data_IF_343718715745
#
_entry.id   IF_343718715745
#
_cell.length_a   1.000
_cell.length_b   1.000
_cell.length_c   1.000
_cell.angle_alpha   90.00
_cell.angle_beta   90.00
_cell.angle_gamma   90.00
#
_symmetry.space_group_name_H-M   'P 1'
#
loop_
_entity.id
_entity.type
_entity.pdbx_description
1 polymer ?
#
# COMPACT_ATOMS: atom_id res chain seq x y z
N UNK A 1 59.00 -20.58 -67.22
CA UNK A 1 59.33 -19.77 -65.76
C UNK A 1 58.44 -18.92 -65.61
N UNK A 2 57.31 -18.95 -64.86
CA UNK A 2 56.28 -17.44 -64.92
C UNK A 2 55.81 -17.37 -63.58
N UNK A 3 56.35 -16.34 -63.23
CA UNK A 3 56.10 -16.26 -61.52
C UNK A 3 54.47 -15.74 -61.02
N UNK A 4 53.30 -16.59 -60.43
CA UNK A 4 52.00 -16.21 -60.25
C UNK A 4 52.44 -15.02 -58.92
N UNK A 5 51.69 -14.32 -59.38
CA UNK A 5 51.76 -13.23 -57.76
C UNK A 5 50.23 -13.61 -57.37
N UNK A 6 50.13 -14.13 -55.97
CA UNK A 6 48.73 -14.21 -55.63
C UNK A 6 48.38 -12.90 -55.23
N UNK A 7 47.68 -12.19 -55.21
CA UNK A 7 47.21 -10.66 -54.51
C UNK A 7 46.15 -11.28 -53.75
N UNK A 8 46.78 -11.02 -52.56
CA UNK A 8 45.78 -11.47 -50.90
C UNK A 8 44.31 -10.25 -51.24
N UNK A 9 43.04 -10.05 -51.40
CA UNK A 9 42.00 -9.58 -51.23
C UNK A 9 42.00 -9.49 -49.93
N UNK A 10 42.25 -8.95 -48.78
CA UNK A 10 41.82 -7.85 -47.64
C UNK A 10 40.05 -7.38 -48.20
N UNK A 11 39.20 -8.01 -47.21
CA UNK A 11 38.16 -7.70 -47.08
C UNK A 11 37.98 -5.97 -46.51
N UNK A 12 36.90 -5.40 -47.30
CA UNK A 12 36.76 -4.00 -46.77
C UNK A 12 36.62 -3.99 -45.62
N UNK A 13 37.33 -3.50 -44.62
CA UNK A 13 37.22 -3.02 -43.13
C UNK A 13 36.68 -1.61 -42.81
N UNK A 14 35.34 -1.25 -43.00
CA UNK A 14 34.35 -0.31 -43.25
C UNK A 14 32.94 -0.64 -43.00
N UNK A 15 32.95 -1.38 -41.99
CA UNK A 15 31.58 -1.67 -41.16
C UNK A 15 31.78 -0.66 -40.25
N UNK A 16 30.87 0.57 -40.59
CA UNK A 16 30.21 1.76 -39.48
C UNK A 16 29.64 0.75 -38.97
N UNK A 17 29.85 1.24 -36.89
CA UNK A 17 29.16 0.21 -35.65
C UNK A 17 27.66 0.43 -36.05
N UNK A 18 27.18 -0.58 -36.49
CA UNK A 18 25.73 -0.31 -36.57
C UNK A 18 24.94 -0.56 -35.04
N UNK A 19 24.60 0.65 -34.75
CA UNK A 19 23.78 0.67 -33.46
C UNK A 19 23.02 -0.90 -33.21
N UNK A 20 22.92 -0.83 -31.97
CA UNK A 20 22.63 -2.04 -31.55
C UNK A 20 20.93 -2.88 -31.83
N UNK A 21 20.26 -1.78 -31.96
CA UNK A 21 18.65 -1.84 -32.18
C UNK A 21 18.66 -2.31 -34.06
N UNK A 22 19.77 -2.29 -34.89
CA UNK A 22 20.16 -2.78 -36.32
C UNK A 22 20.60 -3.66 -36.72
N UNK A 23 20.93 -4.42 -35.42
CA UNK A 23 21.06 -5.68 -36.11
C UNK A 23 19.96 -6.95 -36.23
N UNK A 24 19.87 -7.47 -37.41
CA UNK A 24 18.62 -8.72 -37.98
C UNK A 24 18.40 -9.42 -35.90
N UNK A 25 17.47 -9.33 -35.81
CA UNK A 25 16.36 -10.10 -34.71
C UNK A 25 17.07 -11.86 -35.72
N UNK A 26 17.42 -12.15 -34.59
CA UNK A 26 18.01 -13.69 -34.80
C UNK A 26 16.43 -14.73 -35.62
N UNK A 27 16.51 -15.12 -36.87
CA UNK A 27 15.77 -15.66 -37.31
C UNK A 27 15.52 -16.97 -37.34
N UNK A 28 15.23 -18.18 -37.03
CA UNK A 28 15.42 -19.33 -36.90
C UNK A 28 15.22 -19.44 -38.55
N UNK A 29 15.97 -20.56 -38.97
CA UNK A 29 16.16 -21.36 -40.47
C UNK A 29 15.11 -21.41 -40.47
N UNK A 30 14.37 -21.42 -42.27
CA UNK A 30 13.31 -22.17 -42.64
C UNK A 30 12.59 -23.79 -42.26
N UNK A 31 11.94 -24.21 -42.25
CA UNK A 31 11.86 -25.81 -41.61
C UNK A 31 12.29 -26.49 -42.64
N UNK A 32 12.47 -26.26 -43.72
CA UNK A 32 13.22 -26.99 -45.25
C UNK A 32 14.42 -26.87 -45.10
N UNK A 33 15.37 -25.64 -44.52
CA UNK A 33 16.03 -25.56 -45.03
C UNK A 33 17.92 -26.09 -44.29
N UNK A 34 17.39 -26.32 -42.88
CA UNK A 34 18.50 -26.64 -42.00
C UNK A 34 18.14 -26.99 -40.49
N UNK A 35 18.54 -27.44 -39.69
CA UNK A 35 18.60 -27.86 -38.27
C UNK A 35 18.75 -26.23 -37.48
N UNK A 36 18.21 -26.10 -36.71
CA UNK A 36 18.41 -24.74 -36.37
C UNK A 36 19.55 -25.31 -34.62
N UNK A 37 20.93 -23.95 -34.83
CA UNK A 37 21.58 -24.72 -33.84
C UNK A 37 21.48 -24.08 -32.42
N UNK A 38 21.72 -24.82 -31.59
CA UNK A 38 21.66 -24.07 -30.38
C UNK A 38 21.62 -22.74 -30.12
N UNK A 39 22.66 -22.22 -30.66
CA UNK A 39 23.01 -20.94 -30.24
C UNK A 39 21.97 -19.69 -31.17
N UNK A 40 20.96 -20.02 -32.19
CA UNK A 40 19.83 -19.54 -32.99
C UNK A 40 18.86 -19.67 -32.08
N UNK A 41 18.51 -21.40 -31.10
CA UNK A 41 17.43 -21.41 -30.22
C UNK A 41 17.74 -20.41 -29.16
N UNK A 42 19.03 -20.31 -28.33
CA UNK A 42 19.01 -19.26 -27.98
C UNK A 42 18.80 -18.02 -27.84
N UNK A 43 18.85 -17.97 -29.17
CA UNK A 43 18.83 -16.02 -29.46
C UNK A 43 17.31 -16.19 -30.05
N UNK A 44 16.67 -16.95 -30.20
CA UNK A 44 15.01 -16.70 -30.52
C UNK A 44 14.63 -16.56 -28.89
N UNK A 45 14.57 -17.59 -28.11
CA UNK A 45 14.02 -17.86 -26.72
C UNK A 45 14.88 -16.26 -25.91
N UNK A 46 15.56 -15.60 -26.28
CA UNK A 46 16.33 -15.18 -25.40
C UNK A 46 15.11 -13.54 -25.08
N UNK A 47 14.52 -12.78 -26.01
CA UNK A 47 13.12 -11.86 -26.05
C UNK A 47 12.42 -12.68 -24.71
N UNK A 48 11.96 -13.75 -24.81
CA UNK A 48 10.90 -14.49 -23.92
C UNK A 48 11.78 -14.53 -22.48
N UNK A 49 12.70 -14.99 -21.90
CA UNK A 49 13.35 -14.93 -20.87
C UNK A 49 13.82 -13.23 -20.61
N UNK A 50 14.08 -12.51 -21.39
CA UNK A 50 14.05 -10.96 -21.02
C UNK A 50 12.57 -9.95 -20.89
N UNK A 51 11.58 -10.47 -21.62
CA UNK A 51 10.16 -10.05 -21.12
C UNK A 51 9.85 -11.12 -20.10
N UNK A 52 9.66 -12.19 -19.58
CA UNK A 52 9.64 -12.93 -18.38
C UNK A 52 10.21 -12.18 -17.03
N UNK A 53 11.52 -11.80 -17.24
CA UNK A 53 12.25 -11.35 -16.14
C UNK A 53 11.75 -9.56 -15.64
N UNK A 54 11.69 -8.80 -17.01
CA UNK A 54 10.75 -7.62 -16.51
C UNK A 54 9.91 -7.75 -16.04
N UNK A 55 8.60 -8.76 -16.40
CA UNK A 55 7.64 -8.83 -15.56
C UNK A 55 7.34 -9.24 -14.23
N UNK A 56 8.46 -9.90 -13.76
CA UNK A 56 9.19 -10.27 -12.77
C UNK A 56 9.11 -9.28 -12.01
N UNK A 57 10.22 -8.33 -12.21
CA UNK A 57 11.22 -7.47 -11.24
C UNK A 57 10.00 -6.18 -11.52
N UNK A 58 8.71 -5.94 -12.41
CA UNK A 58 7.79 -5.31 -12.13
C UNK A 58 6.54 -5.74 -11.61
N UNK A 59 6.52 -6.75 -11.33
CA UNK A 59 5.71 -7.10 -10.72
C UNK A 59 6.54 -7.30 -8.87
N UNK A 60 7.68 -7.73 -8.56
CA UNK A 60 8.56 -7.60 -7.70
C UNK A 60 8.64 -6.33 -6.65
N UNK A 61 8.65 -5.06 -8.24
CA UNK A 61 8.66 -3.60 -7.40
C UNK A 61 7.03 -3.64 -6.69
N UNK A 62 5.99 -3.24 -7.48
CA UNK A 62 4.58 -3.71 -7.15
C UNK A 62 4.28 -4.04 -5.76
N UNK A 63 4.51 -5.72 -5.51
CA UNK A 63 4.57 -6.43 -4.14
C UNK A 63 5.33 -5.70 -3.58
N UNK A 64 6.41 -4.75 -3.41
CA UNK A 64 7.08 -4.99 -2.03
C UNK A 64 6.29 -3.48 -1.54
N UNK A 65 5.70 -2.55 -2.89
CA UNK A 65 5.21 -1.09 -2.41
C UNK A 65 4.04 -1.59 -2.00
N UNK A 66 3.07 -2.53 -2.03
CA UNK A 66 1.98 -3.50 -1.28
C UNK A 66 2.16 -3.68 -0.04
N UNK A 67 3.56 -4.21 -0.01
CA UNK A 67 3.94 -4.61 1.85
C UNK A 67 4.52 -3.44 2.52
N UNK A 68 4.56 -2.15 2.21
CA UNK A 68 5.00 -1.05 2.86
C UNK A 68 3.83 -0.69 3.43
N UNK A 69 5.10 -1.30 5.26
CA UNK A 69 4.10 -0.85 6.59
C UNK A 69 3.36 0.59 6.68
N UNK A 70 2.00 1.15 7.58
CA UNK A 70 1.95 1.92 7.77
C UNK A 70 2.82 2.78 8.53
N UNK A 71 3.55 4.04 7.88
CA UNK A 71 4.06 4.76 8.49
C UNK A 71 3.62 6.16 8.88
N UNK A 72 2.44 6.53 9.11
CA UNK A 72 2.13 7.70 9.15
C UNK A 72 2.40 8.06 10.56
N UNK A 73 3.03 9.24 11.06
CA UNK A 73 3.25 9.89 12.61
C UNK A 73 2.20 10.50 12.50
N UNK A 74 1.70 10.19 13.48
CA UNK A 74 0.62 10.94 14.21
C UNK A 74 0.99 11.46 15.62
N UNK A 75 0.74 12.64 15.52
CA UNK A 75 0.75 13.87 16.66
C UNK A 75 -0.43 14.74 17.59
N UNK A 76 -0.36 14.96 18.52
CA UNK A 76 -1.44 15.43 19.29
C UNK A 76 -1.38 16.97 18.99
N UNK A 77 -2.19 18.12 18.36
CA UNK A 77 -1.51 19.42 18.53
C UNK A 77 -2.13 19.77 19.25
N UNK A 78 -3.73 19.57 19.69
CA UNK A 78 -4.05 20.62 20.63
C UNK A 78 -4.91 19.58 21.40
N UNK A 79 -6.12 19.71 22.64
CA UNK A 79 -6.54 18.86 23.56
C UNK A 79 -7.89 20.10 24.19
N UNK A 80 -8.98 19.78 23.90
CA UNK A 80 -9.99 21.22 24.45
C UNK A 80 -11.02 20.45 25.11
N UNK A 81 -11.49 20.66 26.20
CA UNK A 81 -12.28 20.05 26.96
C UNK A 81 -13.89 21.07 27.30
N UNK A 82 -14.95 20.84 27.11
CA UNK A 82 -16.12 21.84 27.13
C UNK A 82 -17.16 20.92 27.91
N UNK A 83 -17.64 21.24 29.03
CA UNK A 83 -18.79 20.67 29.48
C UNK A 83 -19.10 19.18 29.22
N UNK A 84 -17.75 18.09 29.73
CA UNK A 84 -18.04 17.03 29.17
C UNK A 84 -17.57 16.14 27.60
N UNK A 85 -17.52 17.06 27.00
CA UNK A 85 -17.18 16.94 25.49
C UNK A 85 -15.66 17.05 25.54
N UNK A 86 -14.41 16.02 24.93
CA UNK A 86 -13.42 15.92 24.78
C UNK A 86 -13.23 16.59 23.10
N UNK A 87 -12.64 17.44 22.49
CA UNK A 87 -12.10 17.71 21.75
C UNK A 87 -10.27 17.65 21.51
N UNK A 88 -9.92 16.86 20.25
CA UNK A 88 -8.40 16.30 20.00
C UNK A 88 -8.19 16.35 19.10
N UNK A 89 -7.05 17.54 18.82
CA UNK A 89 -7.09 18.14 17.43
C UNK A 89 -5.32 17.04 16.81
N UNK A 90 -5.53 16.20 16.16
CA UNK A 90 -4.66 15.17 15.65
C UNK A 90 -3.94 15.97 13.89
N UNK A 91 -2.54 16.18 13.78
CA UNK A 91 -1.84 15.71 13.37
C UNK A 91 -1.62 14.56 12.74
N UNK A 92 -1.51 14.23 11.49
CA UNK A 92 -0.79 12.95 10.43
C UNK A 92 0.27 13.77 9.78
N UNK A 93 1.40 13.37 9.56
CA UNK A 93 2.06 13.36 8.48
C UNK A 93 2.48 12.02 7.83
N UNK A 94 3.75 11.98 6.82
CA UNK A 94 4.29 10.71 6.20
C UNK A 94 2.77 9.82 5.91
N UNK A 95 1.62 10.13 5.78
CA UNK A 95 1.25 9.39 5.47
C UNK A 95 0.88 8.70 3.80
N UNK A 96 1.47 7.26 3.72
CA UNK A 96 1.67 6.59 2.73
C UNK A 96 0.50 6.89 1.69
N UNK A 97 0.19 7.43 0.44
CA UNK A 97 -0.82 7.27 -0.57
C UNK A 97 -1.82 5.81 -0.68
N UNK A 98 -0.95 5.01 -0.10
CA UNK A 98 -1.67 3.47 -0.19
C UNK A 98 -2.54 3.47 0.45
N UNK A 99 -2.96 4.30 1.66
CA UNK A 99 -3.73 4.09 2.62
C UNK A 99 -5.02 5.30 2.76
N UNK A 100 -6.02 4.99 2.57
CA UNK A 100 -7.18 5.65 2.51
C UNK A 100 -7.76 5.52 3.65
N UNK A 101 -7.78 6.48 4.97
CA UNK A 101 -8.77 6.71 5.88
C UNK A 101 -10.28 7.14 5.85
N UNK A 102 -10.95 6.71 6.70
CA UNK A 102 -12.41 7.33 6.88
C UNK A 102 -12.73 7.97 8.00
N UNK A 103 -13.05 9.13 7.99
CA UNK A 103 -13.52 9.57 9.54
C UNK A 103 -15.17 10.21 9.70
N UNK A 104 -15.57 8.41 9.42
CA UNK A 104 -16.92 8.88 9.80
C UNK A 104 -16.96 8.43 11.72
N UNK A 105 -18.34 8.92 12.32
CA UNK A 105 -18.09 8.96 13.33
C UNK A 105 -18.92 7.12 13.66
N UNK A 106 -19.37 6.64 12.93
CA UNK A 106 -20.03 5.29 12.81
C UNK A 106 -19.04 4.58 12.61
N UNK A 107 -17.97 4.77 11.66
CA UNK A 107 -17.17 3.63 11.64
C UNK A 107 -16.01 4.01 12.63
N UNK A 108 -15.82 4.74 13.75
CA UNK A 108 -14.76 4.77 14.55
C UNK A 108 -15.46 4.56 15.83
N UNK A 109 -14.25 3.91 16.83
CA UNK A 109 -13.81 3.71 18.28
C UNK A 109 -13.13 4.16 18.84
N UNK A 110 -13.44 4.59 19.78
CA UNK A 110 -12.54 5.42 20.48
C UNK A 110 -12.95 4.97 22.40
N UNK A 111 -11.52 4.75 22.99
CA UNK A 111 -11.28 4.72 24.18
C UNK A 111 -10.28 4.98 25.21
N UNK A 112 -10.69 5.77 26.10
CA UNK A 112 -9.92 6.72 27.18
C UNK A 112 -9.69 5.97 28.20
N UNK A 113 -8.51 5.50 28.51
CA UNK A 113 -7.83 4.03 29.22
C UNK A 113 -9.14 2.84 29.27
N UNK A 114 -9.80 2.50 30.20
CA UNK A 114 -10.52 1.32 30.26
C UNK A 114 -11.74 1.49 29.92
N UNK A 115 -12.28 2.70 30.05
CA UNK A 115 -13.43 3.40 29.07
C UNK A 115 -13.48 3.40 27.57
N UNK A 116 -14.83 2.29 27.17
CA UNK A 116 -14.86 2.96 25.65
C UNK A 116 -15.61 3.94 26.02
N UNK A 117 -15.52 5.21 24.97
CA UNK A 117 -16.29 6.39 24.93
C UNK A 117 -17.18 7.12 23.89
N UNK A 118 -18.90 7.51 23.64
CA UNK A 118 -18.99 7.58 22.27
C UNK A 118 -18.14 8.64 21.80
N UNK A 119 -18.31 8.12 20.27
CA UNK A 119 -17.57 8.90 19.21
C UNK A 119 -18.67 10.02 18.64
N UNK A 120 -18.81 11.37 19.06
CA UNK A 120 -19.54 12.48 18.83
C UNK A 120 -19.02 12.72 17.02
N UNK A 121 -17.81 12.90 16.53
CA UNK A 121 -18.20 13.36 15.26
C UNK A 121 -16.26 13.34 15.01
N UNK A 122 -16.32 13.36 13.78
CA UNK A 122 -14.45 13.27 13.23
C UNK A 122 -14.64 14.20 11.91
N UNK A 123 -13.81 15.57 12.37
CA UNK A 123 -13.48 16.11 11.17
C UNK A 123 -12.71 16.32 10.66
N UNK A 124 -12.21 15.89 9.39
CA UNK A 124 -11.28 16.41 8.94
C UNK A 124 -10.62 17.53 8.22
N UNK A 125 -9.79 18.21 8.33
CA UNK A 125 -9.56 19.19 7.63
C UNK A 125 -8.19 18.73 6.86
N UNK A 126 -8.27 19.24 5.60
CA UNK A 126 -7.17 19.01 4.46
C UNK A 126 -6.50 20.33 4.54
N UNK A 127 -5.20 20.65 5.16
CA UNK A 127 -4.67 21.43 4.95
C UNK A 127 -4.41 21.77 3.23
N UNK A 128 -4.74 22.88 2.48
CA UNK A 128 -5.24 23.19 1.56
C UNK A 128 -3.36 23.42 1.01
N UNK A 129 -2.44 22.87 0.87
CA UNK A 129 -1.07 23.26 0.85
C UNK A 129 -0.30 22.22 -0.07
N UNK A 130 0.38 22.55 -0.88
CA UNK A 130 0.95 21.65 -2.02
C UNK A 130 2.08 20.37 -1.09
N UNK A 131 2.05 20.37 -0.21
CA UNK A 131 2.19 18.54 0.71
C UNK A 131 1.06 18.06 0.56
N UNK A 132 0.85 17.02 -0.01
CA UNK A 132 0.09 16.15 -0.30
C UNK A 132 0.10 14.44 0.92
N UNK A 133 1.11 15.18 1.48
CA UNK A 133 1.13 14.15 2.82
C UNK A 133 0.81 14.33 4.13
N UNK A 134 0.88 15.60 4.51
CA UNK A 134 0.35 16.14 5.88
C UNK A 134 -1.58 16.33 5.76
N UNK A 135 -2.32 15.55 6.61
CA UNK A 135 -4.13 16.20 7.11
C UNK A 135 -3.38 16.48 8.60
N UNK A 136 -4.90 17.14 8.68
CA UNK A 136 -5.04 17.38 9.86
C UNK A 136 -6.50 16.53 10.61
N UNK A 137 -6.90 16.15 11.54
CA UNK A 137 -8.72 16.01 11.87
C UNK A 137 -8.57 16.16 13.21
N UNK A 138 -10.06 16.39 13.67
CA UNK A 138 -10.30 16.64 14.96
C UNK A 138 -11.27 15.43 15.21
N UNK A 139 -11.30 15.02 16.42
CA UNK A 139 -11.92 14.42 17.18
C UNK A 139 -12.80 14.81 18.35
N UNK A 140 -13.76 14.68 18.32
CA UNK A 140 -14.76 14.59 19.22
C UNK A 140 -15.22 13.51 20.02
N UNK A 141 -15.58 13.58 21.29
CA UNK A 141 -16.06 12.19 22.11
C UNK A 141 -16.79 12.81 23.36
N UNK A 142 -17.26 11.99 23.58
CA UNK A 142 -17.94 12.39 25.14
C UNK A 142 -17.30 11.04 26.00
N UNK A 143 -16.64 11.77 27.32
CA UNK A 143 -15.91 11.41 28.45
C UNK A 143 -16.72 12.20 29.78
N UNK A 144 -17.42 11.31 30.71
CA UNK A 144 -17.75 11.69 31.73
C UNK A 144 -16.87 12.12 32.41
N UNK A 145 -16.67 13.41 33.45
CA UNK A 145 -15.73 14.05 34.15
C UNK A 145 -15.56 13.60 35.26
N UNK A 146 -14.57 12.39 35.36
CA UNK A 146 -14.52 11.58 36.67
C UNK A 146 -13.54 12.60 37.41
N UNK A 147 -14.12 12.83 38.67
CA UNK A 147 -13.39 13.33 39.78
C UNK A 147 -12.61 14.37 39.47
N UNK A 148 -12.62 15.84 39.51
CA UNK A 148 -11.35 16.70 39.58
C UNK A 148 -10.22 16.32 39.90
N UNK A 149 -9.48 15.01 40.28
CA UNK A 149 -8.27 14.87 40.22
C UNK A 149 -8.01 14.57 39.02
N UNK A 150 -6.88 15.90 38.09
CA UNK A 150 -5.81 16.06 37.79
C UNK A 150 -5.15 14.92 36.36
N UNK A 151 -5.63 13.31 36.93
CA UNK A 151 -5.60 12.22 35.77
C UNK A 151 -6.76 11.82 35.22
N UNK A 152 -6.58 12.87 33.66
CA UNK A 152 -6.59 12.78 32.56
C UNK A 152 -6.28 11.38 32.30
N UNK A 153 -7.06 9.99 31.92
CA UNK A 153 -6.59 8.77 31.83
C UNK A 153 -5.31 8.48 30.70
N UNK A 154 -4.52 8.17 31.36
CA UNK A 154 -2.83 7.62 30.94
C UNK A 154 -2.68 7.29 29.65
N UNK A 155 -4.13 7.28 28.75
CA UNK A 155 -4.34 6.28 27.55
C UNK A 155 -5.81 6.64 26.66
N UNK A 156 -5.05 7.22 25.60
CA UNK A 156 -6.45 7.36 24.85
C UNK A 156 -6.06 6.23 23.34
N UNK A 157 -7.00 5.11 22.91
CA UNK A 157 -7.00 4.71 21.69
C UNK A 157 -7.67 4.71 21.06
N UNK A 158 -7.83 5.29 19.83
CA UNK A 158 -8.67 5.55 18.64
C UNK A 158 -8.92 3.97 17.37
N UNK A 159 -9.90 3.85 16.91
CA UNK A 159 -9.82 3.12 15.89
C UNK A 159 -10.40 3.81 14.98
N UNK A 160 -9.81 3.64 13.74
CA UNK A 160 -10.71 4.42 12.41
C UNK A 160 -10.31 3.33 11.60
N UNK A 161 -11.68 3.15 11.22
CA UNK A 161 -12.08 2.01 9.28
C UNK A 161 -10.96 2.68 8.60
N UNK A 162 -10.28 1.94 7.81
CA UNK A 162 -9.13 2.09 6.64
C UNK A 162 -9.19 1.00 5.75
N UNK A 163 -8.98 1.69 4.48
CA UNK A 163 -8.59 1.00 3.68
C UNK A 163 -7.25 0.86 3.12
N UNK A 164 -6.55 -0.10 2.44
CA UNK A 164 -5.21 -0.37 2.31
C UNK A 164 -5.30 -0.72 0.69
N UNK A 165 -5.20 0.47 -0.28
CA UNK A 165 -4.67 0.25 -1.44
C UNK A 165 -3.70 -0.56 -1.91
N UNK A 166 -3.65 -1.65 -2.90
CA UNK A 166 -2.87 -2.52 -3.22
C UNK A 166 -2.82 -2.22 -4.80
N UNK A 167 -1.62 -2.47 -5.77
CA UNK A 167 -1.45 -2.42 -6.85
C UNK A 167 -1.36 -3.74 -7.49
N UNK A 168 -1.42 -4.66 -7.10
CA UNK A 168 -1.64 -5.82 -7.22
C UNK A 168 -2.29 -7.08 -6.94
N UNK A 169 -3.19 -6.96 -5.51
CA UNK A 169 -4.12 -7.54 -5.09
C UNK A 169 -5.59 -6.36 -5.02
N UNK A 170 -6.48 -7.20 -4.64
CA UNK A 170 -7.96 -6.32 -4.16
C UNK A 170 -7.42 -5.19 -2.82
N UNK A 171 -7.96 -4.08 -2.86
CA UNK A 171 -7.96 -3.66 -1.47
C UNK A 171 -8.12 -3.94 0.08
N UNK A 172 -7.52 -3.69 0.52
CA UNK A 172 -7.80 -4.06 1.55
C UNK A 172 -8.31 -3.53 2.48
N UNK A 173 -9.51 -4.33 3.11
CA UNK A 173 -10.46 -3.55 4.50
C UNK A 173 -9.63 -3.54 6.06
N UNK A 174 -9.19 -2.56 6.16
CA UNK A 174 -8.64 -3.09 8.06
C UNK A 174 -8.82 -1.19 8.78
N UNK A 175 -8.04 -1.41 9.63
CA UNK A 175 -8.13 -0.64 11.11
C UNK A 175 -6.90 0.54 10.55
N UNK A 176 -7.14 1.50 10.96
CA UNK A 176 -6.13 2.19 11.47
C UNK A 176 -5.98 2.75 13.66
N UNK A 177 -4.82 1.96 14.38
CA UNK A 177 -5.32 1.98 15.18
C UNK A 177 -4.38 2.91 15.84
N UNK A 178 -4.58 4.16 16.65
CA UNK A 178 -4.20 5.16 16.93
C UNK A 178 -3.54 4.77 18.79
N UNK A 179 -2.33 4.80 19.39
CA UNK A 179 -2.64 4.68 21.08
C UNK A 179 -1.70 6.22 21.49
N UNK A 180 -2.14 7.13 22.20
CA UNK A 180 -1.56 7.94 22.90
C UNK A 180 -1.54 7.57 24.04
N UNK A 181 -0.14 8.05 24.73
CA UNK A 181 0.18 8.00 26.25
C UNK A 181 0.35 9.05 26.65
N UNK A 182 -0.08 9.42 28.08
CA UNK A 182 0.69 10.82 29.04
C UNK A 182 0.10 11.66 28.67
N UNK A 183 -1.40 11.29 28.65
CA UNK A 183 -2.67 12.67 28.11
C UNK A 183 -2.96 13.35 29.84
N UNK A 184 -2.03 14.13 29.99
CA UNK A 184 -2.26 14.81 31.22
C UNK A 184 -2.51 16.56 31.56
N UNK A 185 -3.27 16.55 32.08
CA UNK A 185 -3.66 18.12 31.83
C UNK A 185 -2.58 18.74 32.90
N UNK A 186 -1.92 19.43 32.18
CA UNK A 186 -0.86 20.87 32.49
C UNK A 186 0.74 20.51 33.39
N UNK A 187 1.04 19.08 32.99
CA UNK A 187 2.59 18.50 33.27
C UNK A 187 3.16 18.46 31.70
N UNK A 188 4.07 18.83 31.54
CA UNK A 188 5.38 19.09 30.65
C UNK A 188 6.03 17.57 30.11
N UNK A 189 4.72 16.30 30.26
CA UNK A 189 4.98 15.27 29.89
C UNK A 189 5.01 15.24 28.46
N UNK A 190 5.79 14.54 27.30
CA UNK A 190 5.98 14.52 26.37
C UNK A 190 4.48 13.57 25.79
N UNK A 191 3.65 13.86 25.34
CA UNK A 191 2.37 12.95 25.07
C UNK A 191 2.80 12.12 23.93
N UNK A 192 3.31 10.85 23.74
CA UNK A 192 3.69 10.03 22.92
C UNK A 192 1.84 9.00 21.95
N UNK A 193 2.01 9.60 20.48
CA UNK A 193 1.23 8.89 19.88
C UNK A 193 2.04 7.58 19.16
N UNK A 194 1.66 6.20 18.65
CA UNK A 194 1.93 5.28 18.08
C UNK A 194 0.48 5.42 16.99
N UNK A 195 0.79 4.65 15.81
CA UNK A 195 -0.49 4.18 14.78
C UNK A 195 0.32 2.89 14.32
N UNK A 196 -0.53 2.16 13.77
CA UNK A 196 0.16 0.86 12.97
C UNK A 196 -2.05 0.64 12.37
N UNK A 197 -1.64 0.13 11.66
CA UNK A 197 -2.91 -0.31 10.58
C UNK A 197 -2.94 -1.96 10.78
N UNK A 198 -3.92 -2.46 11.19
CA UNK A 198 -4.84 -3.87 11.00
C UNK A 198 -5.32 -4.49 10.24
N UNK A 199 -5.18 -5.26 9.55
CA UNK A 199 -5.96 -5.87 8.47
C UNK A 199 -7.34 -6.65 8.82
N UNK A 200 -8.72 -6.47 8.41
CA UNK A 200 -9.88 -7.15 9.09
C UNK A 200 -9.84 -8.58 8.08
N UNK A 201 -9.34 -9.67 8.71
CA UNK A 201 -9.69 -10.94 8.54
C UNK A 201 -10.80 -11.05 7.93
N UNK A 202 -10.67 -11.43 6.70
CA UNK A 202 -11.97 -11.85 5.68
C UNK A 202 -12.31 -13.26 6.79
N UNK A 203 -13.20 -13.55 7.01
CA UNK A 203 -14.07 -14.41 7.84
C UNK A 203 -14.40 -14.79 6.33
N UNK A 204 -13.74 -16.33 6.11
CA UNK A 204 -14.72 -16.94 5.27
C UNK A 204 -15.56 -17.71 5.54
N UNK A 205 -16.83 -16.88 5.00
CA UNK A 205 -18.22 -17.52 5.41
C UNK A 205 -18.77 -18.37 3.94
N UNK A 206 -17.91 -19.81 3.81
CA UNK A 206 -18.53 -20.51 3.19
C UNK A 206 -20.02 -20.82 3.53
N UNK A 207 -20.54 -19.96 2.61
CA UNK A 207 -22.20 -20.51 2.51
C UNK A 207 -22.64 -21.46 2.03
N UNK A 208 -23.05 -22.58 2.68
CA UNK A 208 -23.30 -24.07 1.90
C UNK A 208 -25.21 -23.67 1.20
N UNK A 209 -24.74 -23.73 0.35
CA UNK A 209 -25.82 -23.33 -0.49
C UNK A 209 -26.69 -24.40 -0.67
N UNK A 210 -27.60 -24.77 0.26
CA UNK A 210 -27.96 -26.16 0.62
C UNK A 210 -29.11 -26.05 -0.13
N UNK A 211 -29.55 -27.00 -1.61
CA UNK A 211 -30.18 -27.39 -2.16
C UNK A 211 -31.78 -27.79 -1.35
N UNK A 212 -32.61 -27.29 -0.83
CA UNK A 212 -33.35 -28.13 -0.65
C UNK A 212 -34.77 -27.76 -2.46
N UNK A 213 -34.72 -28.64 -2.54
CA UNK A 213 -35.71 -29.06 -3.55
C UNK A 213 -37.01 -29.28 -3.43
N UNK A 214 -37.98 -28.53 -3.16
CA UNK A 214 -39.11 -28.50 -2.90
C UNK A 214 -39.88 -29.13 -4.66
N UNK A 215 -40.16 -30.60 -4.21
CA UNK A 215 -41.19 -31.19 -5.34
C UNK A 215 -42.52 -30.58 -4.64
N UNK A 216 -42.88 -30.17 -5.54
CA UNK A 216 -44.66 -29.91 -5.52
C UNK A 216 -45.00 -30.85 -6.68
N UNK A 217 -46.44 -30.93 -5.50
CA UNK A 217 -46.77 -31.70 -5.92
C UNK A 217 -47.53 -32.26 -7.89
N UNK A 218 -47.09 -32.99 -8.26
CA UNK A 218 -48.31 -33.08 -9.76
C UNK A 218 -50.20 -33.40 -9.33
N UNK A 219 -50.67 -32.52 -9.68
CA UNK A 219 -52.21 -33.14 -10.13
C UNK A 219 -52.77 -33.75 -11.21
#
# INVERSE_FOLDING_TARGET
MASETTTFIKPPSSATPRGWWSRPIATLPAKNDREATCEECAAYCSPCYGGLFTVIVVFSIFSSINNAHFHAKISIQSMAISSGTWQVDFLVEDTSPSYSIYYDADDAAVKLGPRNVACLNITRSLDDCRDQHRAAFSLFFVAEEGNRSVVVSEELDIKLRAEHKRYVNFDEAGHINIRCKNLTRGLDEKIICQSYFTELKKLHIITEKGRISDKSEDN
#
